data_IF_821582786320
#
_entry.id   IF_821582786320
#
_cell.length_a   1.000
_cell.length_b   1.000
_cell.length_c   1.000
_cell.angle_alpha   90.00
_cell.angle_beta   90.00
_cell.angle_gamma   90.00
#
_symmetry.space_group_name_H-M   'P 1'
#
loop_
_entity.id
_entity.type
_entity.pdbx_description
1 polymer ?
#
# COMPACT_ATOMS: atom_id res chain seq x y z
N UNK A 1 3.78 -19.34 -7.63
CA UNK A 1 2.48 -18.45 -7.18
C UNK A 1 2.78 -17.16 -7.57
N UNK A 2 1.42 -16.45 -8.10
CA UNK A 2 1.60 -15.52 -8.77
C UNK A 2 0.69 -14.39 -7.51
N UNK A 3 1.75 -13.64 -6.68
CA UNK A 3 1.31 -13.14 -5.45
C UNK A 3 1.59 -11.54 -6.20
N UNK A 4 0.86 -10.81 -5.83
CA UNK A 4 0.78 -9.20 -6.09
C UNK A 4 2.21 -8.58 -5.63
N UNK A 5 2.07 -7.41 -6.18
CA UNK A 5 3.04 -6.23 -5.66
C UNK A 5 2.53 -5.37 -4.95
N UNK A 6 3.52 -4.80 -3.88
CA UNK A 6 2.78 -3.59 -2.93
C UNK A 6 3.90 -3.16 -2.64
N UNK A 7 3.95 -1.61 -3.38
CA UNK A 7 4.84 -0.41 -3.71
C UNK A 7 3.93 0.84 -2.49
N UNK A 8 4.77 1.05 -1.22
CA UNK A 8 4.29 1.42 -0.34
C UNK A 8 5.60 3.00 0.08
N UNK A 9 4.81 4.74 -0.03
CA UNK A 9 5.39 5.22 -0.01
C UNK A 9 4.81 6.33 1.62
N UNK A 10 5.41 6.66 2.37
CA UNK A 10 5.80 6.65 3.72
C UNK A 10 6.78 8.31 3.17
N UNK A 11 6.08 9.48 3.73
CA UNK A 11 6.28 10.77 3.38
C UNK A 11 7.53 10.94 4.79
N UNK A 12 8.95 11.76 3.97
CA UNK A 12 9.87 11.65 5.48
C UNK A 12 9.40 12.23 6.70
N UNK A 13 9.66 12.18 7.65
CA UNK A 13 9.06 12.70 8.99
C UNK A 13 10.25 14.00 9.59
N UNK A 14 9.37 14.96 9.38
CA UNK A 14 10.10 16.21 9.99
C UNK A 14 10.23 15.71 11.30
N UNK A 15 10.98 15.72 12.08
CA UNK A 15 11.29 16.19 13.54
C UNK A 15 10.85 17.33 14.16
N UNK A 16 10.54 17.94 13.57
CA UNK A 16 9.79 19.21 14.12
C UNK A 16 8.33 19.42 14.50
N UNK A 17 7.30 18.01 13.25
CA UNK A 17 6.45 17.93 14.02
C UNK A 17 6.23 16.86 14.63
N UNK A 18 6.98 16.14 14.94
CA UNK A 18 6.35 14.77 15.51
C UNK A 18 6.32 15.32 17.32
N UNK A 19 5.67 16.21 17.68
CA UNK A 19 5.00 17.12 18.61
C UNK A 19 3.87 16.95 19.05
N UNK A 20 3.20 16.58 18.25
CA UNK A 20 2.00 16.65 18.14
C UNK A 20 0.83 14.97 17.70
N UNK A 21 0.99 14.28 18.36
CA UNK A 21 -0.08 13.31 18.53
C UNK A 21 -1.48 13.62 17.02
N UNK A 22 -1.83 14.58 17.19
CA UNK A 22 -2.83 14.69 16.09
C UNK A 22 -2.14 14.82 14.72
N UNK A 23 -0.88 15.54 14.72
CA UNK A 23 -0.33 15.63 13.26
C UNK A 23 0.44 14.89 12.87
N UNK A 24 0.73 13.30 13.54
CA UNK A 24 1.12 12.37 13.17
C UNK A 24 0.05 11.62 12.49
N UNK A 25 -1.52 11.58 13.24
CA UNK A 25 -2.13 10.90 12.71
C UNK A 25 -2.87 11.33 10.97
N UNK A 26 -2.81 12.75 10.48
CA UNK A 26 -2.88 13.14 9.49
C UNK A 26 -1.94 12.67 8.55
N UNK A 27 -0.60 12.23 8.88
CA UNK A 27 -0.02 11.94 8.04
C UNK A 27 -0.38 10.54 6.39
N UNK A 28 -0.37 11.42 5.38
CA UNK A 28 -0.94 10.62 4.25
C UNK A 28 0.62 9.62 4.14
N UNK A 29 0.14 8.44 4.04
CA UNK A 29 0.67 6.77 3.37
C UNK A 29 0.31 6.61 1.95
N UNK A 30 0.76 6.17 0.87
CA UNK A 30 0.11 6.04 -0.50
C UNK A 30 1.08 4.50 -0.77
N UNK A 31 -0.31 3.54 -1.02
CA UNK A 31 0.03 2.25 -0.93
C UNK A 31 -0.25 1.86 -2.46
N UNK A 32 0.23 0.86 -3.54
CA UNK A 32 -0.45 0.43 -4.66
C UNK A 32 -0.24 -1.13 -5.03
N UNK A 33 -1.18 -1.42 -4.96
CA UNK A 33 -1.24 -2.76 -4.96
C UNK A 33 -1.48 -3.10 -6.51
N UNK A 34 -0.57 -3.76 -7.34
CA UNK A 34 0.03 -4.35 -8.80
C UNK A 34 -0.43 -5.59 -8.70
N UNK A 35 -1.45 -6.32 -9.53
CA UNK A 35 -1.85 -7.56 -9.81
C UNK A 35 -1.66 -8.21 -11.47
N UNK A 36 -0.80 -9.27 -11.81
CA UNK A 36 -0.68 -9.42 -12.98
C UNK A 36 -0.42 -10.72 -13.21
N UNK A 37 0.08 -11.71 -14.25
CA UNK A 37 0.42 -12.84 -14.84
C UNK A 37 2.14 -12.85 -14.84
N UNK A 38 2.64 -13.36 -14.51
CA UNK A 38 4.18 -13.36 -14.64
C UNK A 38 4.30 -11.83 -14.53
N UNK A 39 4.74 -11.43 -12.99
CA UNK A 39 5.14 -9.91 -12.66
C UNK A 39 6.38 -9.67 -12.49
N UNK A 40 7.20 -9.53 -14.19
CA UNK A 40 8.33 -9.24 -14.33
C UNK A 40 8.58 -7.29 -14.52
N UNK A 41 8.76 -6.99 -12.83
CA UNK A 41 8.35 -5.39 -12.63
C UNK A 41 10.09 -4.86 -13.68
N UNK A 42 10.22 -4.48 -14.98
CA UNK A 42 11.88 -3.15 -15.05
C UNK A 42 11.02 -2.06 -14.13
N UNK A 43 11.67 -2.42 -13.63
CA UNK A 43 11.48 -0.88 -13.33
C UNK A 43 11.47 0.64 -13.31
N UNK A 44 10.70 0.73 -14.15
CA UNK A 44 10.42 2.12 -14.52
C UNK A 44 9.10 3.08 -13.67
N UNK A 45 8.84 3.06 -13.33
CA UNK A 45 7.73 3.74 -12.68
C UNK A 45 7.85 5.30 -12.63
N UNK A 46 6.76 5.75 -14.19
CA UNK A 46 6.75 6.97 -13.96
C UNK A 46 5.28 7.14 -14.05
N UNK A 47 4.91 7.76 -13.16
CA UNK A 47 3.03 7.81 -12.79
C UNK A 47 2.65 9.37 -13.49
N UNK A 48 1.83 9.74 -13.86
CA UNK A 48 1.24 10.52 -15.04
C UNK A 48 0.11 10.25 -15.32
N UNK A 49 -0.97 11.19 -14.32
CA UNK A 49 -2.20 11.27 -14.26
C UNK A 49 -2.39 12.68 -14.64
N UNK A 50 -3.41 13.33 -15.59
CA UNK A 50 -3.78 14.75 -15.66
C UNK A 50 -4.75 15.09 -14.91
N UNK A 51 -4.98 16.57 -14.37
CA UNK A 51 -6.36 16.44 -13.71
C UNK A 51 -6.47 18.08 -14.21
N UNK A 52 -7.70 18.58 -14.54
CA UNK A 52 -8.20 19.47 -15.25
C UNK A 52 -7.62 20.97 -15.18
N UNK A 53 -6.90 21.43 -15.87
CA UNK A 53 -5.91 22.73 -15.72
C UNK A 53 -5.71 22.75 -17.29
N UNK A 54 -5.61 24.57 -17.47
CA UNK A 54 -5.24 24.72 -18.85
C UNK A 54 -4.22 24.89 -19.58
N UNK A 55 -3.09 23.49 -18.78
CA UNK A 55 -1.75 22.61 -19.53
C UNK A 55 -2.08 21.66 -19.61
N UNK A 56 -2.10 20.42 -20.36
CA UNK A 56 -1.93 18.97 -20.50
C UNK A 56 -0.52 18.53 -19.88
N UNK A 57 -0.42 17.75 -19.21
CA UNK A 57 0.48 16.57 -18.59
C UNK A 57 -0.15 15.31 -19.71
N UNK A 58 0.79 14.13 -19.84
CA UNK A 58 0.42 12.79 -20.26
C UNK A 58 0.32 11.95 -19.26
N UNK A 59 -0.05 10.27 -19.59
CA UNK A 59 0.50 8.99 -18.96
C UNK A 59 1.63 7.86 -19.62
N UNK A 60 2.39 7.47 -19.12
CA UNK A 60 2.82 6.57 -20.13
C UNK A 60 1.99 5.04 -19.09
N UNK A 61 0.82 4.89 -19.54
CA UNK A 61 0.52 3.17 -19.85
C UNK A 61 0.97 2.15 -20.90
N UNK A 62 2.08 1.65 -20.80
CA UNK A 62 2.51 0.47 -21.49
C UNK A 62 1.31 -0.52 -21.27
N UNK A 63 0.38 -0.72 -22.38
CA UNK A 63 -0.55 -1.85 -22.40
C UNK A 63 -0.13 -3.24 -23.57
N UNK A 64 0.52 -3.91 -23.05
CA UNK A 64 0.98 -5.28 -23.43
C UNK A 64 -0.59 -5.91 -23.51
N UNK A 65 -0.42 -6.29 -24.98
CA UNK A 65 -1.32 -7.48 -25.40
C UNK A 65 -1.51 -8.36 -24.37
N UNK A 66 -2.41 -9.27 -23.48
CA UNK A 66 -2.12 -10.44 -22.73
C UNK A 66 -1.78 -10.23 -21.06
N UNK A 67 -1.68 -8.76 -20.83
CA UNK A 67 -1.06 -9.02 -19.22
C UNK A 67 -2.19 -7.71 -18.73
N UNK A 68 -3.44 -8.55 -18.19
CA UNK A 68 -4.78 -7.08 -17.60
C UNK A 68 -3.44 -7.12 -16.07
N UNK A 69 -2.87 -5.97 -15.92
CA UNK A 69 -2.51 -5.61 -14.42
C UNK A 69 -3.28 -4.53 -13.87
N UNK A 70 -4.11 -5.13 -12.88
CA UNK A 70 -5.02 -4.60 -12.20
C UNK A 70 -3.78 -3.77 -11.04
N UNK A 71 -3.93 -2.12 -11.59
CA UNK A 71 -3.22 -1.45 -10.21
C UNK A 71 -4.47 -0.73 -9.13
N UNK A 72 -4.09 -1.03 -8.15
CA UNK A 72 -4.76 -0.24 -7.18
C UNK A 72 -3.98 0.58 -6.14
N UNK A 73 -4.73 2.01 -6.06
CA UNK A 73 -3.96 2.88 -5.12
C UNK A 73 -4.67 3.22 -4.07
N UNK A 74 -4.18 3.01 -3.12
CA UNK A 74 -4.46 3.37 -1.78
C UNK A 74 -3.80 4.69 -1.08
N UNK A 75 -4.29 6.16 -0.91
CA UNK A 75 -4.00 6.93 -0.39
C UNK A 75 -4.78 7.53 1.30
N UNK A 76 -4.43 7.42 2.33
CA UNK A 76 -5.27 7.48 3.45
C UNK A 76 -3.87 7.79 4.76
N UNK A 77 -4.89 8.60 5.37
CA UNK A 77 -4.02 8.80 6.58
C UNK A 77 -3.68 7.61 7.51
N UNK A 78 -2.74 8.41 8.32
CA UNK A 78 -2.29 7.10 9.51
C UNK A 78 -4.07 6.93 10.09
N UNK A 79 -4.47 7.12 10.47
CA UNK A 79 -5.92 6.68 11.33
C UNK A 79 -6.95 6.14 10.40
N UNK A 80 -6.91 6.28 8.96
CA UNK A 80 -7.72 5.70 8.17
C UNK A 80 -6.94 4.31 7.82
N UNK A 81 -5.55 4.48 7.73
CA UNK A 81 -4.84 2.88 7.41
C UNK A 81 -5.35 2.28 8.86
N UNK A 82 -5.08 2.72 10.28
CA UNK A 82 -5.86 1.62 11.52
C UNK A 82 -7.01 1.32 10.93
N UNK A 83 -7.81 2.35 10.93
CA UNK A 83 -9.76 1.52 11.19
C UNK A 83 -9.76 0.36 9.78
N UNK A 84 -8.80 0.95 8.58
CA UNK A 84 -9.26 -0.02 7.65
C UNK A 84 -8.45 -1.66 7.91
N UNK A 85 -7.19 -1.66 8.61
CA UNK A 85 -6.46 -2.36 8.50
C UNK A 85 -6.89 -3.45 9.62
N UNK A 86 -7.72 -2.81 10.85
CA UNK A 86 -8.20 -3.36 12.21
C UNK A 86 -9.07 -4.14 11.47
N UNK A 87 -10.14 -4.24 10.48
CA UNK A 87 -11.33 -5.17 9.60
C UNK A 87 -10.93 -5.83 8.72
N UNK A 88 -9.42 -5.46 7.69
CA UNK A 88 -9.56 -6.18 6.88
C UNK A 88 -8.20 -7.39 7.14
N UNK A 89 -7.69 -7.25 8.54
CA UNK A 89 -6.94 -8.36 8.60
C UNK A 89 -7.08 -9.51 9.69
N UNK A 90 -8.05 -9.69 10.12
CA UNK A 90 -9.20 -10.58 10.54
C UNK A 90 -9.39 -12.07 9.58
N UNK A 91 -9.75 -13.16 10.06
CA UNK A 91 -9.39 -14.43 9.89
C UNK A 91 -10.55 -14.86 9.03
N UNK A 92 -12.14 -13.56 9.03
CA UNK A 92 -13.54 -13.71 8.39
C UNK A 92 -12.79 -13.06 6.88
N UNK A 93 -12.33 -12.17 6.76
CA UNK A 93 -11.51 -11.33 6.19
C UNK A 93 -11.17 -12.29 4.10
N UNK A 94 -11.79 -11.66 3.51
CA UNK A 94 -11.09 -12.77 2.10
C UNK A 94 -9.66 -12.92 1.84
N UNK A 95 -9.01 -14.07 1.01
CA UNK A 95 -7.84 -14.59 1.47
C UNK A 95 -7.23 -13.26 0.68
N UNK A 96 -7.74 -12.96 -0.73
CA UNK A 96 -7.28 -11.88 -1.72
C UNK A 96 -6.61 -10.60 -0.64
N UNK A 97 -8.04 -10.44 0.24
CA UNK A 97 -7.50 -8.94 0.92
C UNK A 97 -6.53 -9.52 1.62
N UNK A 98 -6.54 -10.34 2.72
CA UNK A 98 -5.26 -10.66 3.24
C UNK A 98 -4.37 -10.71 3.19
N UNK A 99 -4.44 -11.15 2.05
CA UNK A 99 -2.75 -10.81 0.99
C UNK A 99 -1.84 -10.02 1.08
N UNK A 100 -3.37 -8.90 0.88
CA UNK A 100 -2.43 -7.38 0.49
C UNK A 100 -2.55 -6.64 1.92
N UNK A 101 -3.46 -6.67 2.49
CA UNK A 101 -3.52 -5.88 4.22
C UNK A 101 -2.37 -6.65 5.51
N UNK A 102 -2.53 -8.24 5.63
CA UNK A 102 -2.01 -8.32 6.77
C UNK A 102 0.28 -8.01 6.17
N UNK A 103 0.74 -7.82 4.97
CA UNK A 103 2.36 -7.28 5.08
C UNK A 103 2.24 -5.84 4.95
N UNK A 104 1.09 -5.36 4.48
CA UNK A 104 0.63 -3.63 4.71
C UNK A 104 0.70 -3.67 6.36
N UNK A 105 -0.03 -4.42 7.41
CA UNK A 105 0.26 -4.17 8.56
C UNK A 105 1.02 -4.49 9.22
N UNK A 106 2.03 -5.23 8.75
CA UNK A 106 3.02 -6.01 9.41
C UNK A 106 4.34 -5.11 9.17
N UNK A 107 4.25 -4.18 7.60
CA UNK A 107 5.24 -2.94 7.39
C UNK A 107 4.60 -1.39 8.65
N UNK A 108 3.33 -1.32 8.70
CA UNK A 108 2.71 -0.43 9.58
C UNK A 108 3.39 -0.99 11.07
N UNK A 109 2.94 -1.95 11.67
CA UNK A 109 3.92 -1.98 12.92
C UNK A 109 5.56 -1.70 13.14
N UNK A 110 5.95 -1.64 12.07
CA UNK A 110 7.42 -1.64 12.11
C UNK A 110 7.79 -0.53 12.10
N UNK A 111 6.70 0.44 11.83
CA UNK A 111 7.19 2.02 10.72
C UNK A 111 6.36 3.02 12.04
N UNK A 112 5.41 2.52 12.66
CA UNK A 112 4.73 3.18 13.53
C UNK A 112 4.20 1.99 14.99
N UNK A 113 5.11 1.84 15.52
CA UNK A 113 4.41 0.70 16.15
C UNK A 113 3.27 1.05 17.39
N UNK A 114 3.70 2.59 18.11
CA UNK A 114 2.75 3.53 18.26
C UNK A 114 0.83 3.20 18.24
N UNK A 115 0.90 3.49 17.14
CA UNK A 115 -0.57 3.25 16.48
C UNK A 115 -0.79 1.87 15.98
N UNK A 116 -0.51 1.13 15.49
CA UNK A 116 -0.63 0.01 14.69
C UNK A 116 -0.27 -1.47 15.60
N UNK A 117 0.45 -1.52 16.86
CA UNK A 117 1.05 -2.23 17.33
C UNK A 117 0.26 -3.45 18.31
N UNK A 118 -1.08 -3.01 18.73
CA UNK A 118 -1.85 -3.73 18.94
C UNK A 118 -3.66 -4.31 18.40
N UNK A 119 -3.18 -3.92 16.96
CA UNK A 119 -4.57 -4.48 16.01
C UNK A 119 -3.90 -5.76 15.60
N UNK A 120 -4.83 -7.30 15.91
CA UNK A 120 -4.60 -8.37 15.21
C UNK A 120 -5.17 -8.59 14.03
N UNK A 121 -4.12 -9.74 13.68
CA UNK A 121 -4.57 -9.96 12.30
C UNK A 121 -4.50 -11.64 12.02
N UNK A 122 -4.88 -12.36 11.01
CA UNK A 122 -5.15 -13.37 11.00
C UNK A 122 -3.69 -14.41 10.63
N UNK A 123 -2.98 -15.18 11.75
CA UNK A 123 -1.83 -15.60 12.10
C UNK A 123 -1.74 -16.91 11.15
N UNK A 124 -2.92 -17.62 11.15
CA UNK A 124 -3.01 -18.74 10.20
C UNK A 124 -3.32 -18.66 8.49
N UNK A 125 -3.18 -17.27 8.41
CA UNK A 125 -2.67 -17.24 6.58
C UNK A 125 -1.59 -17.50 6.27
N UNK A 126 -1.35 -18.23 5.13
CA UNK A 126 -0.12 -18.72 4.63
C UNK A 126 1.13 -17.34 4.04
N UNK A 127 1.82 -17.31 4.92
CA UNK A 127 2.77 -15.90 4.53
C UNK A 127 3.71 -16.09 3.18
N UNK A 128 3.24 -17.61 2.43
CA UNK A 128 3.50 -17.89 1.04
C UNK A 128 3.20 -17.12 0.10
N UNK A 129 1.90 -16.58 0.70
CA UNK A 129 0.78 -15.93 -0.15
C UNK A 129 1.01 -14.51 0.19
N UNK A 130 1.12 -13.53 1.01
CA UNK A 130 1.79 -12.39 1.15
C UNK A 130 2.29 -11.62 -0.19
N UNK A 131 1.64 -10.41 -0.42
CA UNK A 131 2.45 -9.64 -1.57
C UNK A 131 3.61 -9.06 -0.91
N UNK A 132 4.64 -9.15 -2.12
CA UNK A 132 5.63 -8.79 -2.33
C UNK A 132 5.63 -7.37 -1.83
N UNK A 133 6.28 -6.53 -0.59
CA UNK A 133 6.20 -5.63 -0.75
C UNK A 133 7.63 -4.73 -0.73
N UNK A 134 7.50 -3.62 -1.35
CA UNK A 134 8.66 -2.84 -1.82
C UNK A 134 8.55 -1.38 -0.86
N UNK A 135 9.32 -0.46 -0.32
CA UNK A 135 9.22 0.52 -0.20
C UNK A 135 9.76 1.53 -0.73
N UNK A 136 8.84 2.16 -1.25
CA UNK A 136 9.94 3.41 -2.14
C UNK A 136 9.61 4.94 -1.21
N UNK A 137 11.16 4.90 -1.58
CA UNK A 137 11.81 6.57 -1.40
C UNK A 137 11.13 7.66 -1.74
#
# INVERSE_FOLDING_TARGET
MNTPLLLVQIPPQDEQQSEAASAVMETEIIAIAVFGKDIDVSLTVSTQRVFDAEKPFRFPTEITQGATKTRIVYRYTLAQWHELLETTTLPITPAALKQLMIPMLLYMKQNFPDIFGDIEYDREFDPDQYAELYPME
#
